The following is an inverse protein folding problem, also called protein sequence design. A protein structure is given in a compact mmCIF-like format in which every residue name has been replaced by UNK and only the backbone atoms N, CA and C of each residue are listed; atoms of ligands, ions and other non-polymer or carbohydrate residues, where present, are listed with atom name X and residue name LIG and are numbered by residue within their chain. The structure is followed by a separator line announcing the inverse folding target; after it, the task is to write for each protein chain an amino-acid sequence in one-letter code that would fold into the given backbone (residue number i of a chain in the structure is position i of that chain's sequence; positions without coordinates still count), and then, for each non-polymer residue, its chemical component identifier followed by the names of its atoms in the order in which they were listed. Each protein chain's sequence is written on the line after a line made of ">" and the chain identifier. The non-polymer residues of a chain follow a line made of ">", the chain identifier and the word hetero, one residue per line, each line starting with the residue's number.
data_IF_753045686398
#
_entry.id   IF_753045686398
#
_cell.length_a   1.000
_cell.length_b   1.000
_cell.length_c   1.000
_cell.angle_alpha   90.00
_cell.angle_beta   90.00
_cell.angle_gamma   90.00
#
_symmetry.space_group_name_H-M   'P 1'
#
loop_
_entity.id
_entity.type
_entity.pdbx_description
1 polymer ?
#
# COMPACT_ATOMS: atom_id res chain seq x y z
N UNK A 1 -1.16 -18.69 -9.78
CA UNK A 1 0.56 -19.15 -9.76
C UNK A 1 1.12 -18.10 -8.70
N UNK A 2 1.67 -18.72 -7.75
CA UNK A 2 3.13 -18.00 -6.81
C UNK A 2 4.40 -18.37 -7.21
N UNK A 3 5.25 -16.90 -7.22
CA UNK A 3 6.55 -16.56 -7.71
C UNK A 3 7.19 -16.48 -6.29
N UNK A 4 8.54 -17.23 -6.09
CA UNK A 4 9.66 -17.21 -5.28
C UNK A 4 11.07 -17.09 -5.86
N UNK A 5 11.86 -16.36 -5.23
CA UNK A 5 13.32 -15.91 -5.44
C UNK A 5 13.89 -17.08 -5.05
N UNK A 6 15.31 -17.38 -5.17
CA UNK A 6 16.32 -18.19 -4.46
C UNK A 6 16.09 -18.17 -3.13
N UNK A 7 15.71 -17.17 -2.63
CA UNK A 7 16.13 -16.37 -1.00
C UNK A 7 14.51 -17.07 -0.75
N UNK A 8 13.25 -18.07 -1.14
CA UNK A 8 12.22 -17.94 -0.53
C UNK A 8 11.59 -16.94 -0.52
N UNK A 9 11.95 -15.29 -1.07
CA UNK A 9 10.91 -14.81 -0.74
C UNK A 9 9.74 -14.71 -2.02
N UNK A 10 8.53 -14.17 -1.46
CA UNK A 10 7.31 -14.69 -2.33
C UNK A 10 7.53 -12.91 -3.07
N UNK A 11 7.80 -12.92 -4.25
CA UNK A 11 8.22 -12.12 -5.48
C UNK A 11 7.03 -11.53 -6.47
N UNK A 12 5.94 -12.60 -6.69
CA UNK A 12 4.77 -12.68 -7.65
C UNK A 12 3.40 -13.13 -7.35
N UNK A 13 2.45 -12.76 -7.74
CA UNK A 13 1.88 -13.97 -8.01
C UNK A 13 0.61 -13.52 -9.18
N UNK A 14 -0.03 -14.56 -9.60
CA UNK A 14 -1.23 -14.33 -10.99
C UNK A 14 -2.46 -13.85 -10.28
N UNK A 15 -2.66 -13.16 -11.20
CA UNK A 15 -4.04 -12.16 -11.04
C UNK A 15 -5.76 -13.69 -10.42
N UNK A 16 -5.41 -14.68 -11.10
CA UNK A 16 -6.55 -15.87 -10.65
C UNK A 16 -6.17 -16.18 -9.22
N UNK A 17 -4.92 -16.45 -8.55
CA UNK A 17 -4.81 -16.76 -7.50
C UNK A 17 -5.05 -15.42 -6.31
N UNK A 18 -4.79 -13.77 -7.04
CA UNK A 18 -5.44 -12.49 -6.07
C UNK A 18 -6.61 -12.92 -6.39
N UNK A 19 -7.34 -13.05 -7.16
CA UNK A 19 -8.79 -12.66 -7.18
C UNK A 19 -9.41 -14.20 -5.96
N UNK A 20 -8.75 -15.30 -6.51
CA UNK A 20 -9.82 -16.20 -5.30
C UNK A 20 -9.20 -15.94 -3.59
N UNK A 21 -8.06 -15.21 -3.25
CA UNK A 21 -7.84 -15.01 -2.33
C UNK A 21 -8.64 -13.76 -1.68
N UNK A 22 -9.59 -12.75 -3.10
CA UNK A 22 -9.93 -11.87 -2.46
C UNK A 22 -9.14 -10.19 -2.19
N UNK A 23 -7.58 -10.70 -2.60
CA UNK A 23 -6.85 -9.56 -3.09
C UNK A 23 -7.22 -8.95 -4.16
N UNK A 24 -7.01 -7.40 -4.21
CA UNK A 24 -7.15 -6.70 -5.46
C UNK A 24 -5.64 -6.52 -5.97
N UNK A 25 -4.78 -7.09 -4.96
CA UNK A 25 -3.18 -6.80 -6.11
C UNK A 25 -2.24 -7.77 -5.37
N UNK A 26 -1.17 -7.72 -5.61
CA UNK A 26 -0.22 -8.67 -5.12
C UNK A 26 0.36 -7.85 -3.74
N UNK A 27 0.65 -6.65 -3.63
CA UNK A 27 1.20 -5.63 -3.02
C UNK A 27 -0.20 -5.55 -1.67
N UNK A 28 -1.35 -5.86 -2.08
CA UNK A 28 -1.92 -5.74 -1.14
C UNK A 28 -2.33 -6.74 0.06
N UNK A 29 -2.03 -8.18 -1.06
CA UNK A 29 -1.34 -9.34 0.29
C UNK A 29 0.07 -9.32 0.54
N UNK A 30 0.68 -8.85 0.02
CA UNK A 30 1.80 -8.45 0.44
C UNK A 30 2.29 -7.67 1.76
N UNK A 31 1.24 -6.86 2.07
CA UNK A 31 1.10 -6.13 2.82
C UNK A 31 0.31 -6.58 3.97
N UNK A 32 -0.08 -7.36 4.29
CA UNK A 32 -0.43 -8.41 4.88
C UNK A 32 -0.02 -9.79 5.34
N UNK A 33 0.86 -10.29 4.43
CA UNK A 33 1.05 -11.42 3.99
C UNK A 33 2.50 -11.48 3.44
N UNK A 34 3.44 -12.17 4.29
CA UNK A 34 4.98 -12.76 3.65
C UNK A 34 5.06 -13.67 2.55
N UNK A 35 4.37 -14.55 3.51
CA UNK A 35 4.33 -15.75 2.35
C UNK A 35 2.93 -16.24 2.45
N UNK A 36 1.99 -17.39 1.66
CA UNK A 36 0.74 -18.16 1.57
C UNK A 36 0.72 -19.10 2.56
N UNK A 37 1.50 -19.61 3.36
CA UNK A 37 1.82 -20.54 4.21
C UNK A 37 0.49 -19.75 5.69
N UNK A 38 0.74 -18.19 5.99
CA UNK A 38 0.18 -17.75 6.97
C UNK A 38 -0.79 -17.70 6.87
N UNK A 39 -1.48 -17.75 5.65
CA UNK A 39 -3.28 -18.49 5.45
C UNK A 39 -4.05 -19.47 5.61
N UNK A 40 -2.62 -20.17 5.75
CA UNK A 40 -3.40 -21.90 6.28
C UNK A 40 -3.77 -22.43 7.20
N UNK A 41 -5.42 -22.86 7.38
CA UNK A 41 -5.66 -23.30 8.20
C UNK A 41 -5.46 -24.87 9.03
N UNK A 42 -5.93 -25.41 9.99
CA UNK A 42 -5.96 -26.88 10.77
C UNK A 42 -7.11 -27.29 10.52
N UNK A 43 -7.25 -28.61 10.74
CA UNK A 43 -8.85 -28.53 10.41
C UNK A 43 -9.79 -28.49 11.11
N UNK A 44 -9.39 -27.76 12.28
CA UNK A 44 -10.27 -26.64 13.00
C UNK A 44 -10.93 -25.63 12.91
N UNK A 45 -9.97 -25.12 11.54
CA UNK A 45 -10.34 -23.68 11.28
C UNK A 45 -9.10 -22.55 11.77
N UNK A 46 -8.12 -23.15 12.41
CA UNK A 46 -7.23 -22.37 13.16
C UNK A 46 -5.77 -21.92 13.05
N UNK A 47 -5.11 -20.99 12.75
CA UNK A 47 -3.79 -20.61 11.94
C UNK A 47 -2.98 -21.72 11.77
N UNK A 48 -2.39 -22.52 11.24
CA UNK A 48 -1.14 -23.47 11.29
C UNK A 48 0.10 -23.22 11.70
N UNK A 49 0.39 -22.09 11.18
CA UNK A 49 1.51 -21.68 10.94
C UNK A 49 2.49 -20.14 10.74
N UNK A 50 2.87 -19.48 11.67
CA UNK A 50 2.89 -18.10 11.41
C UNK A 50 4.32 -18.04 11.10
N UNK A 51 5.19 -18.38 11.34
CA UNK A 51 6.48 -18.61 11.06
C UNK A 51 7.46 -19.21 10.07
N UNK A 52 6.71 -20.13 9.41
CA UNK A 52 7.27 -21.51 8.10
C UNK A 52 7.17 -20.83 7.33
N UNK A 53 7.99 -20.62 6.58
CA UNK A 53 8.13 -19.94 4.75
C UNK A 53 7.95 -21.37 3.97
N UNK A 54 6.29 -21.04 3.42
CA UNK A 54 5.88 -22.27 2.75
C UNK A 54 6.93 -23.46 1.85
N UNK A 55 7.94 -22.41 0.59
CA UNK A 55 8.81 -22.91 -0.11
C UNK A 55 9.70 -23.73 0.26
N UNK A 56 10.40 -23.21 1.75
CA UNK A 56 11.21 -23.42 2.74
C UNK A 56 10.88 -24.86 3.44
N UNK A 57 9.58 -25.24 3.55
CA UNK A 57 9.05 -26.20 4.39
C UNK A 57 8.78 -27.03 3.53
N UNK A 58 8.06 -27.36 2.00
CA UNK A 58 8.14 -27.78 1.29
C UNK A 58 9.55 -28.90 1.20
N UNK A 59 10.42 -28.25 0.82
CA UNK A 59 11.84 -28.41 0.53
C UNK A 59 12.28 -29.06 1.87
N UNK A 60 12.18 -28.80 3.04
CA UNK A 60 12.69 -29.61 4.22
C UNK A 60 12.00 -30.73 4.07
N UNK A 61 10.45 -31.14 3.97
CA UNK A 61 9.98 -32.06 4.15
C UNK A 61 9.74 -33.05 3.02
N UNK A 62 10.92 -32.63 1.66
CA UNK A 62 10.79 -33.28 0.38
C UNK A 62 9.14 -33.48 -0.31
N UNK A 63 8.27 -32.82 0.04
CA UNK A 63 7.07 -32.78 -0.50
C UNK A 63 6.90 -32.01 -1.64
N UNK A 64 6.30 -32.39 -3.03
CA UNK A 64 6.06 -31.52 -3.84
C UNK A 64 4.46 -30.80 -4.06
N UNK A 65 3.72 -31.94 -3.11
CA UNK A 65 2.46 -31.22 -3.05
C UNK A 65 1.56 -31.09 -1.77
N UNK A 66 1.07 -30.55 -1.67
CA UNK A 66 0.12 -30.38 -0.21
C UNK A 66 -0.97 -30.22 -0.51
N UNK A 67 -2.23 -30.66 0.49
CA UNK A 67 -3.64 -30.24 0.77
C UNK A 67 -3.43 -29.35 1.83
N UNK A 68 -4.21 -28.51 1.59
CA UNK A 68 -4.58 -27.65 3.43
C UNK A 68 -5.61 -26.62 2.84
N UNK A 69 -6.49 -26.11 3.97
CA UNK A 69 -7.21 -25.11 4.06
C UNK A 69 -6.76 -23.92 4.21
N UNK A 70 -7.46 -22.53 3.65
CA UNK A 70 -6.97 -21.21 3.34
C UNK A 70 -8.52 -20.15 3.67
N UNK A 71 -7.64 -19.71 4.84
CA UNK A 71 -8.75 -18.27 4.84
C UNK A 71 -8.52 -16.89 3.15
N UNK A 72 -9.71 -16.85 3.17
CA UNK A 72 -9.67 -15.54 2.07
C UNK A 72 -10.13 -14.90 2.77
N UNK A 73 -9.71 -13.05 2.18
CA UNK A 73 -10.22 -11.62 2.98
C UNK A 73 -11.82 -11.77 2.97
N UNK A 74 -12.66 -12.62 2.68
CA UNK A 74 -13.95 -12.71 2.90
C UNK A 74 -14.56 -13.34 4.09
N UNK A 75 -13.52 -14.15 4.74
CA UNK A 75 -13.80 -15.34 5.74
C UNK A 75 -14.12 -16.57 5.41
N UNK A 76 -14.03 -16.88 3.79
CA UNK A 76 -14.41 -18.31 3.54
C UNK A 76 -13.06 -19.11 3.39
N UNK A 77 -13.58 -20.29 3.47
CA UNK A 77 -12.77 -21.02 3.90
C UNK A 77 -12.75 -22.18 2.61
N UNK A 78 -11.38 -21.88 2.17
CA UNK A 78 -11.34 -22.86 0.93
C UNK A 78 -10.35 -24.09 0.70
N UNK A 79 -10.75 -25.19 0.38
CA UNK A 79 -9.98 -26.56 0.11
C UNK A 79 -8.86 -26.25 -0.97
N UNK A 80 -7.73 -26.09 -1.24
CA UNK A 80 -6.65 -25.80 -1.95
C UNK A 80 -5.70 -27.12 -2.01
N UNK A 81 -5.13 -27.27 -3.25
CA UNK A 81 -3.69 -27.98 -3.56
C UNK A 81 -2.97 -27.02 -4.07
N UNK A 82 -1.50 -26.94 -3.23
CA UNK A 82 -0.26 -26.32 -3.75
C UNK A 82 0.64 -27.15 -4.24
N UNK A 83 1.08 -26.85 -5.14
CA UNK A 83 2.08 -27.90 -6.00
C UNK A 83 3.81 -26.82 -5.84
N UNK A 84 4.64 -27.02 -5.59
CA UNK A 84 5.85 -27.09 -5.79
C UNK A 84 6.69 -27.06 -7.01
N UNK A 85 7.13 -26.45 -7.86
CA UNK A 85 7.78 -26.70 -9.03
C UNK A 85 9.17 -25.64 -8.95
N UNK A 86 10.40 -26.06 -9.46
CA UNK A 86 11.31 -25.45 -9.64
C UNK A 86 11.98 -25.11 -10.70
N UNK A 87 11.87 -23.82 -11.48
CA UNK A 87 12.67 -23.74 -13.12
C UNK A 87 13.82 -22.44 -12.74
N UNK A 88 14.14 -22.34 -13.95
CA UNK A 88 15.91 -21.72 -13.63
C UNK A 88 15.52 -20.25 -14.99
N UNK A 89 15.50 -19.28 -14.43
CA UNK A 89 15.54 -18.07 -15.40
C UNK A 89 17.00 -17.56 -15.44
N UNK A 90 17.82 -16.97 -16.44
CA UNK A 90 18.98 -16.36 -16.37
C UNK A 90 20.03 -16.75 -15.38
N UNK A 91 20.34 -18.04 -15.31
CA UNK A 91 21.33 -18.89 -14.11
C UNK A 91 20.54 -18.29 -12.49
N UNK A 92 19.31 -18.13 -12.87
CA UNK A 92 18.85 -17.83 -11.16
C UNK A 92 17.86 -18.94 -10.89
N UNK A 93 17.37 -19.51 -9.68
CA UNK A 93 16.43 -20.41 -9.33
C UNK A 93 15.04 -19.86 -9.27
N UNK A 94 14.56 -20.28 -9.33
CA UNK A 94 13.36 -19.76 -9.12
C UNK A 94 12.03 -20.71 -8.69
N UNK A 95 11.41 -20.55 -7.73
CA UNK A 95 10.23 -21.17 -7.54
C UNK A 95 8.83 -20.63 -7.48
N UNK A 96 8.03 -21.77 -8.17
CA UNK A 96 7.12 -21.85 -8.64
C UNK A 96 5.81 -22.60 -8.11
N UNK A 97 5.09 -22.14 -7.46
CA UNK A 97 4.05 -22.88 -6.64
C UNK A 97 2.45 -22.51 -7.36
N UNK A 98 1.63 -23.63 -8.07
CA UNK A 98 0.66 -23.64 -8.27
C UNK A 98 -0.68 -24.30 -7.31
N UNK A 99 -1.68 -23.21 -7.38
CA UNK A 99 -2.81 -23.21 -6.72
C UNK A 99 -4.23 -23.85 -7.45
N UNK A 100 -4.06 -24.73 -7.00
CA UNK A 100 -5.87 -25.38 -7.41
C UNK A 100 -6.57 -25.50 -6.58
N UNK A 101 -7.74 -25.08 -6.63
CA UNK A 101 -8.71 -25.09 -5.52
C UNK A 101 -8.98 -26.59 -5.86
N UNK A 102 -10.21 -26.96 -4.87
CA UNK A 102 -10.42 -28.12 -4.60
C UNK A 102 -11.87 -28.23 -4.56
N UNK A 103 -11.97 -27.68 -3.40
CA UNK A 103 -13.81 -27.52 -2.75
C UNK A 103 -13.69 -25.84 -1.85
N UNK A 104 -15.10 -24.82 -2.45
CA UNK A 104 -14.97 -24.29 -1.70
C UNK A 104 -15.94 -24.53 -1.07
N UNK A 105 -15.52 -24.44 1.03
CA UNK A 105 -16.72 -25.05 1.69
C UNK A 105 -16.90 -23.12 2.34
N UNK A 106 -18.45 -23.22 2.36
CA UNK A 106 -18.96 -22.21 3.32
C UNK A 106 -19.33 -22.44 4.19
N UNK A 107 -18.61 -21.83 5.28
CA UNK A 107 -18.65 -22.20 6.72
C UNK A 107 -19.69 -21.08 7.29
N UNK A 108 -20.73 -20.58 7.30
CA UNK A 108 -21.26 -19.44 8.09
C UNK A 108 -21.38 -19.93 9.52
N UNK A 109 -20.02 -19.51 10.27
CA UNK A 109 -19.61 -19.83 11.40
C UNK A 109 -20.28 -18.29 11.98
N UNK A 110 -21.24 -18.75 12.93
CA UNK A 110 -22.39 -17.64 13.82
C UNK A 110 -21.66 -16.67 14.14
N UNK A 111 -22.28 -15.53 14.09
CA UNK A 111 -21.96 -13.93 14.54
C UNK A 111 -21.38 -14.31 16.44
N UNK A 112 -20.38 -14.06 16.18
CA UNK A 112 -19.38 -13.89 17.35
C UNK A 112 -19.91 -12.41 17.55
N UNK A 113 -20.29 -11.96 18.83
CA UNK A 113 -20.60 -10.78 19.26
C UNK A 113 -19.70 -9.59 18.69
N UNK A 114 -20.35 -8.23 18.10
CA UNK A 114 -19.66 -7.05 17.66
C UNK A 114 -18.56 -6.46 18.83
N UNK A 115 -18.87 -6.68 20.09
CA UNK A 115 -17.98 -6.54 21.12
C UNK A 115 -16.47 -7.35 21.29
N UNK A 116 -16.41 -8.00 20.90
CA UNK A 116 -14.63 -9.34 20.62
C UNK A 116 -13.92 -8.69 19.42
N UNK A 117 -15.14 -8.06 18.66
CA UNK A 117 -14.26 -7.36 17.00
C UNK A 117 -13.40 -5.76 17.50
N UNK A 118 -14.10 -4.96 18.39
CA UNK A 118 -13.58 -3.95 18.83
C UNK A 118 -12.04 -4.48 19.99
N UNK A 119 -11.94 -5.23 20.89
CA UNK A 119 -10.81 -5.49 21.14
C UNK A 119 -9.72 -6.14 20.94
N UNK A 120 -10.20 -6.69 19.36
CA UNK A 120 -8.91 -7.09 18.73
C UNK A 120 -8.43 -6.03 17.69
N UNK A 121 -9.33 -5.42 17.70
CA UNK A 121 -9.13 -4.19 16.64
C UNK A 121 -8.03 -2.89 17.34
N UNK A 122 -8.47 -2.82 18.50
CA UNK A 122 -7.39 -2.41 19.77
C UNK A 122 -6.09 -2.68 19.57
N UNK A 123 -6.22 -3.83 19.36
CA UNK A 123 -4.68 -4.47 19.79
C UNK A 123 -3.91 -4.96 18.01
N UNK A 124 -5.01 -4.16 17.08
CA UNK A 124 -4.02 -4.41 15.56
C UNK A 124 -3.24 -2.58 15.09
N UNK A 125 -3.40 -2.02 16.02
CA UNK A 125 -2.91 -0.76 15.79
C UNK A 125 -1.46 -0.74 15.92
N UNK A 126 -0.95 -2.31 15.55
CA UNK A 126 0.54 -2.55 15.03
C UNK A 126 0.60 -2.36 13.99
N UNK A 127 -0.02 -2.12 12.92
CA UNK A 127 0.99 -2.27 11.52
C UNK A 127 1.71 -1.11 11.70
N UNK A 128 3.11 -1.67 11.98
CA UNK A 128 3.86 -0.70 11.72
C UNK A 128 4.38 -0.15 10.15
N UNK A 129 4.01 0.80 10.31
CA UNK A 129 3.46 1.75 8.95
C UNK A 129 5.04 1.37 7.73
N UNK A 130 4.08 0.41 6.46
CA UNK A 130 5.32 0.42 5.58
C UNK A 130 5.37 1.80 5.15
N UNK A 131 5.16 2.79 5.41
CA UNK A 131 4.99 3.81 5.06
C UNK A 131 5.58 5.02 5.89
N UNK A 132 5.78 4.28 7.28
CA UNK A 132 7.11 4.77 8.16
C UNK A 132 8.53 4.51 7.17
N UNK A 133 8.28 3.11 7.48
CA UNK A 133 9.98 2.53 6.72
C UNK A 133 10.07 3.17 5.37
N UNK A 134 8.97 3.69 4.51
CA UNK A 134 9.37 4.56 3.10
C UNK A 134 9.55 5.66 3.33
N UNK A 135 9.44 6.40 4.45
CA UNK A 135 8.99 7.68 4.72
C UNK A 135 10.69 7.86 6.04
N UNK A 136 11.19 6.42 6.77
CA UNK A 136 12.35 6.81 7.25
C UNK A 136 13.54 6.49 6.20
N UNK A 137 12.98 5.91 5.03
CA UNK A 137 14.16 5.74 4.41
C UNK A 137 14.43 6.92 3.48
N UNK A 138 13.01 7.08 3.70
CA UNK A 138 13.09 8.96 2.76
C UNK A 138 13.79 9.78 3.77
N UNK A 139 13.73 9.95 4.85
CA UNK A 139 14.65 11.13 5.91
C UNK A 139 15.84 10.49 6.05
N UNK A 140 16.18 9.48 5.65
CA UNK A 140 17.59 9.10 5.64
C UNK A 140 18.58 10.13 4.62
N UNK A 141 17.96 10.16 3.37
CA UNK A 141 18.06 10.79 1.84
C UNK A 141 17.84 12.45 1.74
N UNK A 142 16.59 12.42 3.22
CA UNK A 142 16.18 14.28 2.88
C UNK A 142 17.49 15.17 4.29
N UNK A 143 17.98 14.47 4.95
CA UNK A 143 19.05 14.72 6.14
C UNK A 143 20.19 15.52 5.06
N UNK A 144 20.57 15.26 3.56
CA UNK A 144 21.71 15.71 3.06
C UNK A 144 21.40 16.81 2.00
N UNK A 145 19.66 17.04 1.81
CA UNK A 145 19.28 18.28 1.39
C UNK A 145 18.81 19.32 1.77
N UNK A 146 19.11 20.27 1.24
CA UNK A 146 18.06 21.62 2.70
C UNK A 146 17.03 21.78 2.15
N UNK A 147 15.91 22.19 2.91
CA UNK A 147 14.88 22.72 2.81
C UNK A 147 14.47 23.79 1.15
N UNK A 148 14.32 23.04 -0.01
CA UNK A 148 14.59 23.93 -0.91
C UNK A 148 12.87 24.18 -0.91
N UNK A 149 13.28 25.11 -0.63
CA UNK A 149 11.75 26.29 -1.06
C UNK A 149 11.33 26.48 -2.45
N UNK A 150 10.12 25.91 -2.79
CA UNK A 150 9.45 25.71 -4.01
C UNK A 150 9.64 26.99 -4.46
N UNK A 151 10.66 27.33 -5.39
CA UNK A 151 10.90 28.38 -5.67
C UNK A 151 11.12 28.58 -7.84
N UNK A 152 11.52 29.21 -8.65
CA UNK A 152 11.83 29.28 -10.28
C UNK A 152 12.80 28.09 -10.53
N UNK A 153 13.78 28.10 -9.26
CA UNK A 153 14.90 27.02 -10.13
C UNK A 153 14.23 25.74 -9.71
N UNK A 154 13.52 25.26 -8.85
CA UNK A 154 13.00 24.15 -8.20
C UNK A 154 12.28 23.63 -9.15
N UNK A 155 11.54 24.97 -9.86
CA UNK A 155 10.86 24.49 -11.44
C UNK A 155 11.28 23.91 -12.41
N UNK A 156 12.94 25.00 -12.82
CA UNK A 156 13.62 24.24 -13.83
C UNK A 156 14.16 23.48 -13.89
N UNK A 157 14.43 22.90 -12.66
CA UNK A 157 15.45 21.22 -11.81
C UNK A 157 14.21 20.35 -12.45
N UNK A 158 13.32 20.33 -12.16
CA UNK A 158 12.33 19.21 -11.85
C UNK A 158 11.44 18.78 -13.19
N UNK A 159 11.06 19.90 -13.96
CA UNK A 159 10.86 19.98 -15.33
C UNK A 159 11.70 19.39 -15.93
N UNK A 160 13.15 19.73 -16.38
CA UNK A 160 14.48 19.01 -17.10
C UNK A 160 14.68 17.85 -16.53
N UNK A 161 14.53 17.18 -15.24
CA UNK A 161 14.56 15.83 -14.59
C UNK A 161 13.02 14.99 -15.18
N UNK A 162 12.16 15.62 -15.35
CA UNK A 162 11.25 14.70 -15.51
C UNK A 162 10.98 14.36 -17.04
N UNK A 163 12.07 15.45 -17.82
CA UNK A 163 11.84 15.52 -19.32
C UNK A 163 10.63 16.07 -19.94
N UNK A 164 10.09 17.27 -19.37
CA UNK A 164 8.80 17.97 -19.62
C UNK A 164 9.07 19.31 -20.27
N UNK A 165 8.45 19.60 -20.77
CA UNK A 165 8.51 21.21 -21.27
C UNK A 165 8.49 21.91 -19.90
N UNK A 166 9.15 23.26 -19.80
CA UNK A 166 8.20 24.30 -18.89
C UNK A 166 7.00 24.47 -18.45
N UNK A 167 6.30 24.92 -19.80
CA UNK A 167 5.36 24.78 -19.59
C UNK A 167 3.87 23.61 -19.79
N UNK A 168 4.62 22.43 -20.03
CA UNK A 168 3.88 20.90 -19.33
C UNK A 168 3.98 20.50 -18.02
N UNK A 169 5.32 21.11 -17.30
CA UNK A 169 4.97 21.03 -15.96
C UNK A 169 4.21 21.99 -15.18
N UNK A 170 4.26 23.18 -15.38
CA UNK A 170 3.65 24.43 -15.11
C UNK A 170 1.86 23.65 -15.05
N UNK A 171 1.48 23.60 -16.24
CA UNK A 171 0.27 22.82 -16.33
C UNK A 171 -0.03 21.55 -15.29
N UNK A 172 0.90 20.79 -15.37
CA UNK A 172 0.17 19.72 -14.51
C UNK A 172 0.46 20.08 -13.11
N UNK A 173 1.18 20.92 -12.75
CA UNK A 173 0.98 21.57 -11.30
C UNK A 173 -0.27 22.39 -10.73
N UNK A 174 -0.69 23.32 -12.17
CA UNK A 174 -2.00 23.50 -12.08
C UNK A 174 -3.10 22.98 -11.70
N UNK A 175 -2.79 21.53 -12.63
CA UNK A 175 -4.23 20.96 -12.90
C UNK A 175 -4.21 19.95 -10.86
N UNK A 176 -2.70 19.68 -10.41
CA UNK A 176 -2.85 19.56 -9.46
C UNK A 176 -3.51 20.45 -8.03
N UNK A 177 -3.07 21.68 -8.20
CA UNK A 177 -3.48 22.22 -7.40
C UNK A 177 -5.02 22.57 -7.60
N UNK A 178 -5.81 22.97 -8.49
CA UNK A 178 -6.96 23.05 -8.88
C UNK A 178 -7.84 21.80 -8.32
N UNK A 179 -7.11 20.54 -8.68
CA UNK A 179 -7.61 19.29 -7.80
C UNK A 179 -7.82 19.05 -6.38
N UNK A 180 -6.64 19.64 -6.07
CA UNK A 180 -6.44 20.00 -4.25
C UNK A 180 -7.60 20.40 -3.95
N UNK A 181 -7.84 21.91 -4.67
CA UNK A 181 -8.72 23.15 -3.79
C UNK A 181 -10.07 22.61 -4.17
N UNK A 182 -10.72 22.14 -5.34
CA UNK A 182 -11.48 21.26 -5.40
C UNK A 182 -12.16 19.85 -4.54
N UNK A 183 -11.61 19.97 -3.50
CA UNK A 183 -11.42 18.78 -2.65
C UNK A 183 -11.29 19.27 -1.35
N UNK A 184 -10.67 20.50 -0.84
CA UNK A 184 -10.47 20.86 0.30
C UNK A 184 -11.70 21.08 1.28
N UNK A 185 -12.76 21.17 0.80
CA UNK A 185 -14.08 21.55 1.49
C UNK A 185 -14.44 20.18 1.97
N UNK A 186 -14.60 18.86 0.91
CA UNK A 186 -15.33 17.40 0.90
C UNK A 186 -13.32 16.69 2.21
N UNK A 187 -12.57 17.10 1.56
CA UNK A 187 -11.29 16.69 3.27
C UNK A 187 -11.41 16.78 4.35
N UNK A 188 -11.65 18.37 4.58
CA UNK A 188 -11.97 19.25 5.64
C UNK A 188 -12.90 18.35 7.17
N UNK A 189 -14.03 18.30 5.98
CA UNK A 189 -14.97 17.71 6.51
C UNK A 189 -14.73 16.20 6.83
N UNK A 190 -14.56 15.54 5.98
CA UNK A 190 -13.69 13.85 6.07
C UNK A 190 -13.03 13.61 7.44
N UNK A 191 -12.22 14.57 7.75
CA UNK A 191 -10.93 14.90 8.46
C UNK A 191 -11.98 15.01 9.94
N UNK A 192 -12.91 16.09 10.15
CA UNK A 192 -13.43 16.08 11.01
C UNK A 192 -14.13 15.14 11.44
N UNK A 193 -14.74 14.37 10.84
CA UNK A 193 -16.02 13.44 10.86
C UNK A 193 -15.15 12.02 11.12
N UNK A 194 -14.26 11.88 10.75
CA UNK A 194 -13.16 11.31 10.88
C UNK A 194 -13.25 9.86 9.61
N UNK A 195 -14.22 10.21 8.71
CA UNK A 195 -14.34 9.24 7.71
C UNK A 195 -12.89 8.54 7.19
N UNK A 196 -12.00 7.47 7.30
CA UNK A 196 -11.00 7.16 6.66
C UNK A 196 -10.94 6.86 5.09
N UNK A 197 -11.70 6.08 4.56
CA UNK A 197 -12.10 6.02 3.75
C UNK A 197 -12.44 7.26 2.77
N UNK A 198 -13.06 8.21 2.68
CA UNK A 198 -13.36 9.45 2.27
C UNK A 198 -11.53 10.21 2.09
N UNK A 199 -11.58 10.06 3.22
CA UNK A 199 -9.94 11.00 3.65
C UNK A 199 -8.81 10.04 2.65
N UNK A 200 -8.78 8.66 2.90
CA UNK A 200 -8.00 7.90 1.79
C UNK A 200 -8.01 8.07 0.63
N UNK A 201 -9.62 8.36 0.20
CA UNK A 201 -9.01 8.12 -1.53
C UNK A 201 -9.07 9.92 -2.11
N UNK A 202 -9.32 10.88 -1.20
CA UNK A 202 -8.59 12.33 -1.54
C UNK A 202 -7.17 12.16 -1.55
N UNK A 203 -6.90 12.01 -0.28
CA UNK A 203 -5.23 11.99 0.19
C UNK A 203 -4.56 11.35 -1.30
N UNK A 204 -4.65 9.90 -1.69
CA UNK A 204 -4.63 9.31 -2.43
C UNK A 204 -4.48 9.50 -3.86
N UNK A 205 -5.41 9.90 -4.62
CA UNK A 205 -5.14 10.67 -5.63
C UNK A 205 -4.35 11.90 -5.41
N UNK A 206 -4.09 13.09 -4.85
CA UNK A 206 -3.34 13.97 -4.42
C UNK A 206 -1.96 13.75 -4.32
N UNK A 207 -1.64 13.00 -3.81
CA UNK A 207 0.08 12.14 -3.06
C UNK A 207 0.44 11.15 -4.54
N UNK A 208 -0.78 10.39 -5.18
CA UNK A 208 -0.26 10.22 -6.56
C UNK A 208 0.38 11.14 -7.26
N UNK A 209 0.01 12.42 -7.69
CA UNK A 209 0.26 13.16 -8.46
C UNK A 209 1.24 14.22 -7.71
N UNK A 210 1.59 13.94 -6.37
CA UNK A 210 2.58 14.97 -6.07
C UNK A 210 3.86 13.93 -5.79
N UNK A 211 3.87 13.16 -5.91
CA UNK A 211 5.25 12.13 -6.15
C UNK A 211 5.28 12.24 -7.19
N UNK A 212 4.71 11.92 -8.36
CA UNK A 212 5.02 12.02 -9.80
C UNK A 212 5.84 13.32 -9.58
N UNK A 213 5.24 14.37 -9.34
CA UNK A 213 5.93 15.93 -9.98
C UNK A 213 6.91 16.13 -8.93
N UNK A 214 7.39 14.99 -7.77
CA UNK A 214 8.53 15.17 -6.71
C UNK A 214 8.08 16.48 -5.97
N UNK A 215 6.92 16.40 -5.23
CA UNK A 215 6.67 17.84 -4.72
C UNK A 215 7.02 16.96 -2.90
N UNK A 216 7.94 17.16 -2.43
CA UNK A 216 8.26 16.71 -1.16
C UNK A 216 7.22 17.21 -0.02
N UNK A 217 7.49 18.22 0.17
CA UNK A 217 6.37 19.15 0.95
C UNK A 217 5.31 18.78 1.33
N UNK A 218 4.58 18.41 -0.20
CA UNK A 218 2.55 18.10 0.28
C UNK A 218 3.11 16.71 0.54
N UNK A 219 4.20 15.78 0.08
CA UNK A 219 3.82 14.76 0.25
C UNK A 219 4.36 14.26 1.86
N UNK A 220 4.96 15.02 2.71
CA UNK A 220 5.06 14.95 4.22
C UNK A 220 3.83 15.27 5.09
N UNK A 221 3.31 16.36 4.16
CA UNK A 221 1.53 16.78 4.52
C UNK A 221 0.33 16.15 4.76
N UNK A 222 0.52 15.76 3.73
CA UNK A 222 -0.70 14.79 3.28
C UNK A 222 -0.51 13.40 4.58
N UNK A 223 0.39 12.91 4.36
CA UNK A 223 1.14 11.73 4.86
C UNK A 223 0.21 12.42 6.53
N UNK A 224 0.74 13.98 7.30
CA UNK A 224 0.23 14.13 8.55
C UNK A 224 -1.12 13.96 9.12
N UNK A 225 -2.14 14.44 7.60
CA UNK A 225 -3.19 14.89 7.52
C UNK A 225 -3.86 13.03 7.51
N UNK A 226 -3.35 12.44 6.84
CA UNK A 226 -4.20 11.18 6.75
C UNK A 226 -4.03 10.09 8.24
N UNK A 227 -3.22 10.92 9.12
CA UNK A 227 -2.93 10.35 10.95
C UNK A 227 -3.19 11.41 11.64
N UNK A 228 -3.73 12.37 11.52
CA UNK A 228 -4.32 13.46 12.53
C UNK A 228 -4.72 13.26 13.79
N UNK A 229 -4.74 13.48 14.64
CA UNK A 229 -5.30 13.34 15.73
C UNK A 229 -6.66 14.57 15.63
N UNK A 230 -7.45 14.81 16.11
CA UNK A 230 -8.58 15.86 16.33
C UNK A 230 -7.79 17.23 16.60
N UNK A 231 -7.07 17.06 17.32
CA UNK A 231 -6.41 18.73 17.87
C UNK A 231 -5.36 19.17 17.04
N UNK A 232 -4.99 18.21 15.92
CA UNK A 232 -3.74 18.56 14.81
C UNK A 232 -3.93 18.68 13.04
N UNK A 233 -5.99 18.57 13.28
CA UNK A 233 -6.10 18.36 12.21
C UNK A 233 -6.13 20.11 11.32
N UNK A 234 -6.68 21.06 11.98
CA UNK A 234 -6.43 22.67 11.91
C UNK A 234 -5.27 22.84 11.66
N UNK A 235 -4.20 22.70 12.46
CA UNK A 235 -2.88 23.56 11.62
C UNK A 235 -2.09 22.02 10.46
N UNK A 236 -2.45 21.07 10.33
CA UNK A 236 -1.74 20.01 9.13
C UNK A 236 -2.47 20.93 8.19
N UNK A 237 -3.59 20.85 7.99
CA UNK A 237 -4.75 21.45 6.94
C UNK A 237 -4.18 22.65 6.52
N UNK A 238 -4.17 23.81 7.15
CA UNK A 238 -3.16 24.92 7.20
C UNK A 238 -2.15 24.83 6.44
N UNK A 239 -0.87 23.96 6.82
CA UNK A 239 0.12 23.81 6.21
C UNK A 239 -0.34 23.01 4.62
N UNK A 240 -1.20 21.96 4.66
CA UNK A 240 -1.06 22.16 3.38
C UNK A 240 -1.69 23.00 2.27
N UNK A 241 -2.49 23.44 2.72
CA UNK A 241 -3.57 24.97 2.00
C UNK A 241 -2.10 25.61 1.70
N UNK A 242 -1.72 26.09 2.42
CA UNK A 242 0.08 26.69 2.56
C UNK A 242 1.14 26.22 1.32
N UNK A 243 0.82 25.33 1.30
CA UNK A 243 1.79 24.42 0.34
C UNK A 243 1.01 24.65 -1.42
N UNK A 244 -0.13 24.28 -1.41
CA UNK A 244 -1.24 24.61 -2.63
C UNK A 244 -0.90 25.94 -3.14
N UNK A 245 -1.63 26.54 -1.61
CA UNK A 245 -0.89 28.00 -2.72
C UNK A 245 0.01 28.51 -3.12
N UNK A 246 1.42 27.65 -2.69
CA UNK A 246 2.69 28.31 -2.83
C UNK A 246 2.35 27.48 -4.31
N UNK A 247 2.23 26.32 -4.65
CA UNK A 247 2.30 26.06 -6.14
C UNK A 247 1.17 26.57 -6.73
N UNK A 248 0.27 27.38 -6.63
CA UNK A 248 -0.59 27.97 -7.24
C UNK A 248 0.31 29.41 -7.72
N UNK A 249 0.96 30.03 -6.52
CA UNK A 249 1.35 31.17 -7.08
C UNK A 249 2.68 31.10 -8.25
N UNK A 250 3.48 29.85 -7.85
CA UNK A 250 4.52 29.47 -9.11
C UNK A 250 4.54 29.59 -9.77
N UNK A 251 2.59 28.99 -10.17
CA UNK A 251 2.44 28.64 -12.00
C UNK A 251 1.92 30.07 -12.27
N UNK A 252 1.11 30.80 -11.56
CA UNK A 252 0.49 32.35 -12.07
C UNK A 252 1.65 33.17 -12.35
N UNK A 253 3.08 32.80 -11.20
CA UNK A 253 4.27 34.18 -11.83
C UNK A 253 4.40 33.84 -13.00
N UNK A 254 4.40 32.89 -13.62
CA UNK A 254 5.15 32.75 -15.40
C UNK A 254 3.63 32.89 -16.47
N UNK A 255 2.33 33.33 -15.93
CA UNK A 255 1.47 33.47 -17.09
C UNK A 255 1.11 35.28 -17.46
N UNK A 256 2.03 36.01 -16.11
CA UNK A 256 2.19 37.38 -16.04
C UNK A 256 3.45 37.71 -17.13
#
# INVERSE_FOLDING_TARGET
>A
MLFYDKNFVLVGMSGSVLKLLGYPSFHSFKSLHNDISELFLDENGNHLHKDIHFVKFMLSKQKNSIKTFISSVDNKTLEIELTLDTCYCNNEELYVVHVNTLKSIVQNRKSLSLENIQNARENSLLISNVFEQAYSNEMQSINKTSDEELGSEWLNYNAKKLSMSKDGFAEELKQLANEAIQKDEILFEALILGDKNQIKTILAKIRSKAYFLDIKPLIKILYRLENSENSEISVNFREYKDIITKINKLVERKTA
#
